data_IF_322378187913
#
_entry.id   IF_322378187913
#
_cell.length_a   1.000
_cell.length_b   1.000
_cell.length_c   1.000
_cell.angle_alpha   90.00
_cell.angle_beta   90.00
_cell.angle_gamma   90.00
#
_symmetry.space_group_name_H-M   'P 1'
#
loop_
_entity.id
_entity.type
_entity.pdbx_description
1 polymer ?
#
# COMPACT_ATOMS: atom_id res chain seq x y z
N UNK A 1 -3.28 2.55 -3.52
CA UNK A 1 -3.54 1.31 -4.07
C UNK A 1 -1.86 1.13 -5.10
N UNK A 2 -1.51 0.48 -5.86
CA UNK A 2 -0.77 0.19 -6.93
C UNK A 2 -1.01 0.84 -8.20
N UNK A 3 -0.58 0.32 -9.31
CA UNK A 3 -0.92 0.56 -10.56
C UNK A 3 -2.42 -0.37 -11.25
N UNK A 4 -2.07 -1.29 -10.60
CA UNK A 4 -3.38 -2.20 -10.76
C UNK A 4 -4.65 -1.59 -10.63
N UNK A 5 -4.89 -0.28 -9.20
CA UNK A 5 -6.21 -0.23 -8.76
C UNK A 5 -6.70 1.13 -9.83
N UNK A 6 -8.42 1.28 -9.72
CA UNK A 6 -8.44 2.73 -10.08
C UNK A 6 -8.25 3.44 -8.98
N UNK A 7 -8.31 5.15 -9.49
CA UNK A 7 -8.24 5.78 -8.50
C UNK A 7 -9.74 6.05 -8.15
N UNK A 8 -9.63 6.52 -6.74
CA UNK A 8 -10.98 6.79 -5.74
C UNK A 8 -10.50 8.07 -5.19
N UNK A 9 -12.38 8.48 -4.45
CA UNK A 9 -11.43 9.37 -3.33
C UNK A 9 -10.87 8.65 -2.11
N UNK A 10 -11.08 7.19 -1.75
CA UNK A 10 -10.35 6.81 -0.87
C UNK A 10 -9.30 6.00 -1.27
N UNK A 11 -9.13 5.83 -2.77
CA UNK A 11 -7.81 5.01 -2.89
C UNK A 11 -6.84 5.42 -3.87
N UNK A 12 -5.69 6.30 -3.77
CA UNK A 12 -5.19 7.24 -4.44
C UNK A 12 -3.66 5.95 -5.58
N UNK A 13 -3.37 6.16 -6.41
CA UNK A 13 -2.53 5.55 -7.15
C UNK A 13 -1.91 6.58 -7.85
N UNK A 14 -0.60 5.58 -8.36
CA UNK A 14 0.27 6.60 -9.11
C UNK A 14 0.12 7.15 -10.04
N UNK A 15 0.17 8.33 -10.90
CA UNK A 15 0.22 9.05 -12.28
C UNK A 15 0.82 7.35 -13.34
N UNK A 16 -0.39 7.34 -13.89
CA UNK A 16 0.39 5.99 -15.44
C UNK A 16 1.85 6.81 -16.05
N UNK A 17 2.89 6.36 -16.21
CA UNK A 17 4.21 6.61 -16.55
C UNK A 17 3.43 6.27 -18.15
N UNK A 18 3.54 7.60 -19.21
CA UNK A 18 3.49 7.35 -20.29
C UNK A 18 4.48 8.23 -21.23
N UNK A 19 5.58 8.35 -20.47
CA UNK A 19 6.89 8.96 -21.19
C UNK A 19 6.83 10.27 -21.02
N UNK A 20 5.28 10.89 -20.33
CA UNK A 20 5.48 12.25 -20.28
C UNK A 20 5.09 13.15 -19.01
N UNK A 21 5.31 12.45 -17.60
CA UNK A 21 5.36 12.80 -16.32
C UNK A 21 6.20 13.93 -16.25
N UNK A 22 5.36 14.69 -15.26
CA UNK A 22 5.99 16.16 -15.27
C UNK A 22 6.95 16.07 -14.12
N UNK A 23 7.94 16.60 -13.62
CA UNK A 23 8.34 16.43 -12.52
C UNK A 23 7.97 16.32 -11.33
N UNK A 24 7.27 17.04 -10.97
CA UNK A 24 6.03 16.54 -9.86
C UNK A 24 5.02 15.99 -9.60
N UNK A 25 4.75 15.21 -11.03
CA UNK A 25 4.11 13.72 -11.23
C UNK A 25 5.73 12.44 -10.63
N UNK A 26 6.26 12.61 -11.30
CA UNK A 26 7.37 11.73 -11.03
C UNK A 26 7.73 12.02 -9.65
N UNK A 27 8.14 12.84 -8.92
CA UNK A 27 8.27 13.06 -7.15
C UNK A 27 6.87 12.63 -6.48
N UNK A 28 5.66 13.08 -7.23
CA UNK A 28 4.50 11.77 -5.85
C UNK A 28 4.77 10.20 -6.74
N UNK A 29 4.85 10.20 -7.44
CA UNK A 29 5.21 8.90 -7.80
C UNK A 29 6.29 7.84 -7.33
N UNK A 30 7.54 8.18 -7.06
CA UNK A 30 8.34 8.01 -6.29
C UNK A 30 8.20 8.39 -4.42
N UNK A 31 7.37 8.92 -4.06
CA UNK A 31 6.78 9.46 -2.72
C UNK A 31 5.86 8.66 -2.38
N UNK A 32 5.02 8.26 -3.44
CA UNK A 32 3.63 7.13 -3.12
C UNK A 32 3.93 5.71 -3.21
N UNK A 33 5.67 5.38 -4.02
CA UNK A 33 6.02 4.33 -4.04
C UNK A 33 6.70 3.95 -2.80
N UNK A 34 8.15 4.99 -2.26
CA UNK A 34 8.55 5.08 -1.35
C UNK A 34 7.54 4.65 -0.11
N UNK A 35 6.09 5.16 -0.04
CA UNK A 35 5.26 5.10 1.38
C UNK A 35 4.85 3.32 1.18
N UNK A 36 4.51 2.95 0.31
CA UNK A 36 3.71 1.74 -0.08
C UNK A 36 5.10 0.64 0.48
N UNK A 37 6.50 0.68 0.06
CA UNK A 37 7.70 -0.18 0.65
C UNK A 37 7.21 -0.17 2.22
N UNK A 38 7.08 0.53 2.69
CA UNK A 38 6.82 0.64 4.04
C UNK A 38 6.14 -0.03 4.59
N UNK A 39 4.95 0.06 3.83
CA UNK A 39 3.37 -0.63 4.70
C UNK A 39 3.87 -1.98 4.13
N UNK A 40 4.63 -2.01 2.65
CA UNK A 40 4.45 -3.69 2.59
C UNK A 40 5.46 -4.66 3.14
N UNK A 41 6.18 -4.09 3.74
CA UNK A 41 7.32 -4.76 5.02
C UNK A 41 6.44 -4.26 6.16
N UNK A 42 5.62 -3.58 6.46
CA UNK A 42 5.14 -3.84 7.69
C UNK A 42 4.50 -4.91 7.65
N UNK A 43 3.38 -5.23 6.72
CA UNK A 43 2.79 -6.08 6.43
C UNK A 43 3.15 -7.74 6.43
N UNK A 44 4.44 -8.20 5.75
CA UNK A 44 5.30 -8.67 5.47
C UNK A 44 6.19 -9.45 6.97
N UNK A 45 6.31 -8.16 7.84
CA UNK A 45 6.71 -8.85 9.32
C UNK A 45 5.31 -9.62 9.98
N UNK A 46 4.57 -8.59 9.95
CA UNK A 46 3.47 -8.67 10.70
C UNK A 46 2.97 -10.31 10.40
N UNK A 47 2.71 -10.60 8.98
CA UNK A 47 2.52 -11.77 8.39
C UNK A 47 3.52 -12.93 8.77
N UNK A 48 4.84 -12.49 8.41
CA UNK A 48 5.85 -13.88 9.06
C UNK A 48 5.92 -13.92 10.45
N UNK A 49 5.67 -12.82 11.71
CA UNK A 49 5.29 -13.64 12.79
C UNK A 49 4.37 -14.10 13.06
N UNK A 50 3.03 -13.80 12.50
CA UNK A 50 1.59 -13.82 12.65
C UNK A 50 1.21 -15.09 11.40
N UNK A 51 2.02 -16.33 11.62
CA UNK A 51 1.82 -16.97 10.51
C UNK A 51 0.43 -17.31 10.04
N UNK A 52 -0.22 -17.45 10.58
CA UNK A 52 -2.45 -17.87 10.75
C UNK A 52 -2.55 -16.49 9.66
N UNK A 53 -2.11 -15.22 9.72
CA UNK A 53 -2.61 -14.66 8.53
C UNK A 53 -2.17 -14.71 7.36
N UNK A 54 -0.86 -16.04 7.25
CA UNK A 54 -1.20 -16.37 5.56
C UNK A 54 -1.59 -17.13 5.20
N UNK A 55 -2.68 -18.04 6.02
CA UNK A 55 -3.64 -19.16 5.61
C UNK A 55 -4.89 -18.16 5.98
N UNK A 56 -6.06 -19.65 5.72
CA UNK A 56 -7.52 -19.26 6.01
C UNK A 56 -7.54 -18.95 7.91
N UNK A 57 -8.36 -18.00 8.27
CA UNK A 57 -8.68 -18.35 9.73
C UNK A 57 -9.79 -19.71 10.30
N UNK A 58 -9.27 -20.56 10.82
CA UNK A 58 -9.85 -21.40 11.51
C UNK A 58 -11.17 -20.73 12.73
N UNK A 59 -11.88 -20.08 12.41
CA UNK A 59 -12.74 -18.91 13.02
C UNK A 59 -14.08 -19.67 12.27
N UNK A 60 -14.99 -20.06 13.26
CA UNK A 60 -16.28 -20.12 12.61
C UNK A 60 -17.34 -19.26 13.00
N UNK A 61 -16.80 -18.11 13.62
CA UNK A 61 -17.57 -16.97 14.07
C UNK A 61 -16.67 -15.54 13.53
N UNK A 62 -17.32 -15.44 12.28
CA UNK A 62 -16.71 -14.50 11.44
C UNK A 62 -16.65 -12.69 11.74
N UNK A 63 -17.50 -12.86 13.23
CA UNK A 63 -17.15 -11.34 13.45
C UNK A 63 -16.28 -11.05 14.41
N UNK A 64 -15.24 -12.23 15.00
CA UNK A 64 -14.41 -12.55 15.54
C UNK A 64 -13.40 -12.25 15.20
N UNK A 65 -13.25 -12.24 13.45
CA UNK A 65 -12.16 -12.28 12.81
C UNK A 65 -11.51 -10.57 12.65
N UNK A 66 -11.95 -9.50 12.69
CA UNK A 66 -11.37 -8.23 12.34
C UNK A 66 -10.49 -8.74 14.24
N UNK A 67 -11.33 -9.09 15.51
CA UNK A 67 -10.31 -8.62 16.55
C UNK A 67 -9.26 -9.27 16.57
N UNK A 68 -9.17 -10.93 15.76
CA UNK A 68 -8.38 -11.60 15.75
C UNK A 68 -7.15 -10.77 15.03
N UNK A 69 -7.22 -10.39 13.67
CA UNK A 69 -6.55 -9.50 13.18
C UNK A 69 -5.82 -8.08 13.59
N UNK A 70 -6.85 -7.69 14.59
CA UNK A 70 -5.83 -6.28 15.17
C UNK A 70 -5.48 -7.02 16.63
N UNK A 71 -5.68 -8.14 17.01
CA UNK A 71 -5.17 -8.45 17.85
C UNK A 71 -3.74 -8.83 17.58
N UNK A 72 -3.40 -9.72 16.89
CA UNK A 72 -2.19 -9.88 15.89
C UNK A 72 -1.26 -8.58 15.51
N UNK A 73 -2.04 -7.19 15.29
CA UNK A 73 -0.96 -6.07 14.82
C UNK A 73 -0.60 -5.21 16.48
N UNK A 74 -1.49 -5.55 17.26
CA UNK A 74 -1.18 -5.44 18.68
C UNK A 74 -0.25 -5.71 19.34
N UNK A 75 -0.37 -7.37 19.14
CA UNK A 75 1.27 -7.80 19.83
C UNK A 75 2.61 -7.67 19.19
N UNK A 76 2.12 -7.73 17.74
CA UNK A 76 3.15 -7.05 17.08
C UNK A 76 4.35 -5.83 17.23
N UNK A 77 3.52 -4.94 17.29
CA UNK A 77 3.87 -3.53 17.78
C UNK A 77 4.17 -3.71 19.38
N UNK A 78 3.81 -4.69 20.19
CA UNK A 78 4.51 -5.13 21.31
C UNK A 78 5.63 -5.31 21.70
N UNK A 79 5.88 -6.58 20.62
CA UNK A 79 7.55 -6.96 20.25
C UNK A 79 8.22 -6.17 19.51
N UNK A 80 7.82 -4.94 18.59
CA UNK A 80 8.75 -4.26 18.04
C UNK A 80 9.20 -3.09 18.99
N UNK A 81 8.36 -2.76 20.29
CA UNK A 81 8.67 -2.12 21.17
C UNK A 81 9.94 -2.38 22.50
N UNK A 82 10.07 -3.86 22.59
CA UNK A 82 10.93 -4.68 23.12
C UNK A 82 11.45 -5.04 22.41
N UNK A 83 12.23 -4.85 21.46
CA UNK A 83 12.95 -4.80 20.22
C UNK A 83 13.46 -6.26 20.33
N UNK A 84 12.13 -7.02 20.12
CA UNK A 84 12.35 -8.28 19.50
C UNK A 84 11.73 -8.31 18.15
N UNK A 85 12.80 -8.27 17.21
CA UNK A 85 12.71 -8.09 16.32
C UNK A 85 12.78 -9.21 15.49
N UNK A 86 12.11 -9.55 14.10
CA UNK A 86 11.71 -10.50 13.54
C UNK A 86 13.58 -10.65 12.23
N UNK A 87 14.52 -11.40 12.01
CA UNK A 87 15.48 -11.01 11.08
C UNK A 87 14.71 -12.03 10.02
N UNK A 88 13.59 -11.71 9.47
CA UNK A 88 13.21 -12.11 8.20
C UNK A 88 13.76 -11.69 6.51
N UNK A 89 14.36 -12.43 5.73
CA UNK A 89 14.95 -12.05 4.72
C UNK A 89 13.25 -11.80 3.76
N UNK A 90 12.84 -10.38 3.61
CA UNK A 90 11.57 -10.77 2.97
C UNK A 90 12.49 -10.73 1.45
N UNK A 91 12.10 -12.24 1.17
CA UNK A 91 11.58 -12.43 -0.47
C UNK A 91 10.38 -11.29 -0.82
N UNK A 92 11.39 -10.54 -0.81
CA UNK A 92 11.22 -9.47 -2.13
C UNK A 92 9.83 -9.74 -3.37
N UNK A 93 8.82 -10.53 -3.13
CA UNK A 93 7.87 -11.06 -4.20
C UNK A 93 8.02 -9.78 -5.11
N UNK A 94 8.87 -9.61 -6.40
CA UNK A 94 8.88 -8.65 -6.80
C UNK A 94 7.46 -8.63 -7.97
N UNK A 95 5.90 -8.06 -7.49
CA UNK A 95 5.24 -7.82 -8.00
C UNK A 95 5.63 -7.25 -9.33
N UNK A 96 5.60 -7.90 -10.67
CA UNK A 96 5.68 -7.66 -12.10
C UNK A 96 4.45 -6.75 -12.24
N UNK A 97 4.90 -5.32 -12.40
CA UNK A 97 3.62 -4.09 -13.04
C UNK A 97 2.84 -4.64 -14.02
N UNK A 98 1.85 -5.64 -14.19
CA UNK A 98 0.67 -6.17 -15.34
C UNK A 98 0.20 -5.14 -15.67
N UNK A 99 0.00 -4.01 -16.61
CA UNK A 99 -0.55 -2.80 -16.74
C UNK A 99 -1.57 -3.27 -17.71
N UNK A 100 -2.85 -3.51 -16.91
CA UNK A 100 -4.11 -4.42 -17.76
C UNK A 100 -4.27 -2.40 -18.71
N UNK A 101 -4.32 -2.31 -19.72
CA UNK A 101 -5.65 -1.35 -20.05
C UNK A 101 -7.14 -1.61 -20.19
N UNK A 102 -7.82 -1.50 -19.34
CA UNK A 102 -9.49 -1.13 -19.17
C UNK A 102 -9.78 0.51 -19.72
N UNK A 103 -10.31 0.76 -20.69
CA UNK A 103 -10.76 1.96 -20.77
C UNK A 103 -12.31 1.84 -20.14
N UNK A 104 -12.32 2.61 -19.88
CA UNK A 104 -13.88 3.94 -19.82
C UNK A 104 -14.19 4.75 -18.27
N UNK A 105 -14.87 5.73 -18.72
CA UNK A 105 -14.59 7.03 -17.54
C UNK A 105 -16.32 6.59 -17.52
N UNK A 106 -16.17 6.58 -15.88
CA UNK A 106 -17.49 7.45 -15.38
C UNK A 106 -17.28 8.11 -14.01
N UNK A 107 -18.00 9.03 -14.04
CA UNK A 107 -18.15 10.07 -12.40
C UNK A 107 -17.51 9.88 -11.04
N UNK A 108 -16.99 8.74 -11.06
CA UNK A 108 -15.98 8.57 -9.74
C UNK A 108 -15.07 9.12 -9.25
N UNK A 109 -14.18 9.19 -10.49
CA UNK A 109 -12.77 9.66 -9.91
C UNK A 109 -13.01 11.26 -9.94
N UNK A 110 -13.86 11.96 -10.07
CA UNK A 110 -13.31 13.49 -10.24
C UNK A 110 -12.49 13.67 -8.94
N UNK A 111 -13.09 13.52 -7.70
CA UNK A 111 -12.76 13.65 -5.82
C UNK A 111 -11.28 13.17 -6.06
N UNK A 112 -11.07 12.23 -6.15
CA UNK A 112 -9.98 11.19 -5.93
C UNK A 112 -8.93 11.54 -7.07
N UNK A 113 -9.29 12.14 -8.44
CA UNK A 113 -8.15 12.97 -9.17
C UNK A 113 -8.18 14.31 -8.99
N UNK A 114 -8.88 14.97 -7.89
CA UNK A 114 -8.82 16.69 -7.27
C UNK A 114 -7.58 16.19 -6.16
N UNK A 115 -7.81 14.95 -5.43
CA UNK A 115 -7.24 15.37 -4.15
C UNK A 115 -5.76 14.86 -4.50
N UNK A 116 -5.39 13.89 -5.73
CA UNK A 116 -3.82 13.11 -5.89
C UNK A 116 -3.32 14.79 -6.65
N UNK A 117 -4.02 15.05 -7.30
CA UNK A 117 -3.38 16.42 -7.94
C UNK A 117 -3.05 17.53 -7.23
N UNK A 118 -3.69 17.79 -6.02
CA UNK A 118 -3.76 18.43 -4.86
C UNK A 118 -2.13 18.21 -4.13
N UNK A 119 -3.00 17.11 -3.63
CA UNK A 119 -0.85 16.04 -2.73
C UNK A 119 -0.32 16.32 -3.58
N UNK A 120 -0.19 16.04 -5.39
CA UNK A 120 1.34 16.32 -5.97
C UNK A 120 1.54 17.92 -6.13
N UNK A 121 1.19 18.52 -6.01
CA UNK A 121 1.28 19.76 -5.86
C UNK A 121 1.88 20.55 -4.53
N UNK A 122 1.46 20.01 -3.61
CA UNK A 122 1.63 20.45 -1.84
C UNK A 122 2.95 19.38 -2.14
N UNK A 123 3.17 18.74 -2.31
CA UNK A 123 4.36 17.48 -1.72
C UNK A 123 5.91 18.25 -2.36
N UNK A 124 6.55 18.24 -1.12
CA UNK A 124 7.89 18.71 -1.27
C UNK A 124 8.62 18.08 -2.30
N UNK A 125 8.90 18.76 -3.38
CA UNK A 125 10.28 18.17 -4.12
C UNK A 125 11.82 17.85 -3.65
N UNK A 126 11.67 16.31 -3.52
CA UNK A 126 12.67 15.44 -3.37
C UNK A 126 13.68 15.65 -4.19
N UNK A 127 14.77 16.04 -4.09
CA UNK A 127 15.86 15.88 -4.83
C UNK A 127 16.48 14.72 -4.82
N UNK A 128 16.25 13.86 -5.90
CA UNK A 128 16.75 11.81 -5.70
C UNK A 128 17.46 12.46 -7.01
#
# INVERSE_FOLDING_TARGET
GDSAYKLHENLLVPYRDNGHLTERQRNYNFCHSSARIVIERAFGLLKGRFRCLLTTLAIDRTDLIPMHILSCCVLHNICLMRGDELNFETNDVELTDIADNVENVSAVSIAGVAKRDLICERLRMRHV
#
